data_IF_566963917096
#
_entry.id   IF_566963917096
#
_cell.length_a   1.000
_cell.length_b   1.000
_cell.length_c   1.000
_cell.angle_alpha   90.00
_cell.angle_beta   90.00
_cell.angle_gamma   90.00
#
_symmetry.space_group_name_H-M   'P 1'
#
loop_
_entity.id
_entity.type
_entity.pdbx_description
1 polymer ?
#
# COMPACT_ATOMS: atom_id res chain seq x y z
N UNK A 1 5.87 27.57 15.24
CA UNK A 1 4.51 28.66 14.32
C UNK A 1 4.75 27.62 12.91
N UNK A 2 5.95 27.76 12.52
CA UNK A 2 6.84 27.87 11.15
C UNK A 2 6.30 26.67 10.74
N UNK A 3 6.40 25.51 11.35
CA UNK A 3 6.51 24.46 10.88
C UNK A 3 6.15 23.81 9.62
N UNK A 4 4.38 24.33 9.96
CA UNK A 4 3.51 23.85 8.94
C UNK A 4 3.59 24.73 7.43
N UNK A 5 3.77 26.00 7.60
CA UNK A 5 3.95 26.19 5.98
C UNK A 5 5.15 25.66 4.85
N UNK A 6 6.58 24.80 5.79
CA UNK A 6 7.68 24.48 5.31
C UNK A 6 6.77 23.07 4.74
N UNK A 7 5.70 22.38 5.52
CA UNK A 7 5.42 21.37 4.84
C UNK A 7 4.39 21.69 3.87
N UNK A 8 3.60 22.77 3.39
CA UNK A 8 2.84 23.21 2.44
C UNK A 8 3.80 23.44 1.38
N UNK A 9 4.65 23.96 1.79
CA UNK A 9 5.52 24.26 0.51
C UNK A 9 6.61 22.90 0.06
N UNK A 10 6.84 22.42 0.54
CA UNK A 10 7.14 20.59 -0.36
C UNK A 10 6.62 20.13 -0.82
N UNK A 11 4.93 20.16 0.01
CA UNK A 11 3.62 19.71 -1.10
C UNK A 11 3.45 20.05 -2.21
N UNK A 12 3.32 21.79 -2.72
CA UNK A 12 3.49 22.44 -3.37
C UNK A 12 4.59 22.20 -4.91
N UNK A 13 5.75 22.20 -3.81
CA UNK A 13 6.93 21.58 -5.16
C UNK A 13 6.95 20.17 -5.53
N UNK A 14 6.54 19.14 -4.69
CA UNK A 14 6.23 17.58 -4.99
C UNK A 14 5.20 17.98 -6.74
N UNK A 15 4.05 18.44 -6.46
CA UNK A 15 2.99 19.15 -6.97
C UNK A 15 3.28 19.60 -8.45
N UNK A 16 4.07 20.57 -8.35
CA UNK A 16 5.07 21.00 -9.74
C UNK A 16 5.40 20.67 -10.58
N UNK A 17 6.85 19.66 -9.55
CA UNK A 17 7.39 18.87 -10.53
C UNK A 17 6.99 18.19 -11.28
N UNK A 18 6.00 17.24 -10.57
CA UNK A 18 4.61 16.28 -11.63
C UNK A 18 4.49 16.95 -12.50
N UNK A 19 3.50 17.79 -12.33
CA UNK A 19 3.50 18.51 -13.47
C UNK A 19 4.44 18.87 -14.45
N UNK A 20 6.00 19.39 -14.02
CA UNK A 20 6.75 19.36 -14.89
C UNK A 20 7.35 18.47 -15.95
N UNK A 21 6.93 17.36 -15.05
CA UNK A 21 7.40 16.12 -15.83
C UNK A 21 6.49 15.23 -16.71
N UNK A 22 5.13 15.76 -16.74
CA UNK A 22 3.91 15.66 -17.57
C UNK A 22 4.10 16.01 -18.74
N UNK A 23 4.51 17.81 -18.51
CA UNK A 23 4.56 19.05 -19.54
C UNK A 23 5.87 18.75 -20.24
N UNK A 24 6.97 17.88 -20.10
CA UNK A 24 8.03 17.62 -20.87
C UNK A 24 7.94 16.44 -21.42
N UNK A 25 7.14 15.06 -20.74
CA UNK A 25 6.63 14.20 -21.90
C UNK A 25 5.48 14.32 -22.97
N UNK A 26 4.73 15.56 -22.69
CA UNK A 26 4.13 15.92 -23.94
C UNK A 26 4.75 16.77 -25.00
N UNK A 27 5.70 17.73 -24.19
CA UNK A 27 6.47 18.28 -25.34
C UNK A 27 7.51 17.33 -26.24
N UNK A 28 7.77 16.41 -25.55
CA UNK A 28 8.83 15.27 -26.35
C UNK A 28 7.63 14.51 -26.94
N UNK A 29 6.76 14.46 -26.81
CA UNK A 29 5.75 13.70 -27.75
C UNK A 29 5.81 12.49 -27.55
N UNK A 30 6.01 12.16 -26.21
CA UNK A 30 5.98 10.65 -25.76
C UNK A 30 4.62 10.19 -24.72
N UNK A 31 3.96 11.35 -24.33
CA UNK A 31 3.20 11.12 -23.20
C UNK A 31 2.35 9.55 -23.60
N UNK A 32 1.71 10.08 -24.77
CA UNK A 32 0.55 9.07 -24.67
C UNK A 32 1.21 7.55 -25.05
N UNK A 33 2.98 7.37 -24.79
CA UNK A 33 3.60 6.18 -24.86
C UNK A 33 4.46 5.46 -23.30
N UNK A 34 3.89 7.04 -22.27
CA UNK A 34 4.44 6.51 -21.18
C UNK A 34 3.15 6.24 -19.76
N UNK A 35 3.86 4.98 -19.16
CA UNK A 35 2.95 4.91 -17.92
C UNK A 35 3.62 5.74 -16.98
N UNK A 36 2.67 6.52 -16.25
CA UNK A 36 3.25 6.95 -15.24
C UNK A 36 2.43 6.25 -13.46
N UNK A 37 3.24 5.99 -12.61
CA UNK A 37 3.05 5.80 -11.93
C UNK A 37 3.47 6.69 -10.01
N UNK A 38 2.32 7.27 -9.58
CA UNK A 38 2.75 8.12 -8.52
C UNK A 38 1.93 7.39 -7.38
N UNK A 39 3.19 7.40 -6.01
CA UNK A 39 3.00 6.86 -4.78
C UNK A 39 3.43 7.03 -3.58
N UNK A 40 4.03 6.41 -2.43
CA UNK A 40 4.72 6.44 -1.62
C UNK A 40 5.20 5.03 -1.07
N UNK A 41 6.51 4.97 -0.44
CA UNK A 41 6.79 4.10 0.17
C UNK A 41 6.21 3.16 1.14
N UNK A 42 5.72 4.13 1.88
CA UNK A 42 5.03 3.73 2.84
C UNK A 42 4.38 5.12 3.74
N UNK A 43 3.79 5.44 4.36
CA UNK A 43 2.38 5.94 5.35
C UNK A 43 3.39 6.92 6.15
N UNK A 44 2.76 8.09 6.38
CA UNK A 44 3.68 9.36 6.84
C UNK A 44 4.39 8.83 8.66
N UNK A 45 5.81 9.46 8.31
CA UNK A 45 6.77 9.54 9.27
C UNK A 45 6.64 10.77 10.37
N UNK A 46 7.09 10.26 11.53
CA UNK A 46 7.53 11.02 12.85
C UNK A 46 8.90 11.55 13.16
N UNK A 47 9.81 11.42 11.84
CA UNK A 47 11.07 11.94 11.92
C UNK A 47 11.58 12.90 11.43
N UNK A 48 12.47 13.60 12.07
CA UNK A 48 12.77 14.99 11.31
C UNK A 48 12.35 16.29 11.95
N UNK A 49 11.27 15.70 13.10
CA UNK A 49 10.36 16.68 13.23
C UNK A 49 8.78 17.16 12.76
N UNK A 50 8.90 16.12 11.73
CA UNK A 50 7.28 15.66 10.90
C UNK A 50 6.13 15.04 12.16
N UNK A 51 4.83 15.80 11.87
CA UNK A 51 3.86 15.37 12.56
C UNK A 51 2.37 15.34 12.22
N UNK A 52 2.62 14.02 11.97
CA UNK A 52 1.35 13.17 11.16
C UNK A 52 0.27 13.57 11.38
N UNK A 53 0.22 13.24 12.99
CA UNK A 53 -1.08 14.39 13.94
C UNK A 53 -1.75 15.40 13.14
N UNK A 54 -0.57 16.47 13.42
CA UNK A 54 -1.33 17.97 13.27
C UNK A 54 -1.92 18.11 11.86
N UNK A 55 -1.03 17.19 10.94
CA UNK A 55 -1.88 17.69 9.16
C UNK A 55 -3.04 16.47 9.40
N UNK A 56 -2.93 15.28 10.38
CA UNK A 56 -4.56 14.01 9.83
C UNK A 56 -3.73 13.51 8.72
N UNK A 57 -2.22 13.45 8.59
CA UNK A 57 -1.78 12.61 7.20
C UNK A 57 -1.49 11.60 7.06
N UNK A 58 -2.52 10.90 7.72
CA UNK A 58 -2.62 8.94 7.58
C UNK A 58 -4.05 8.92 7.23
N UNK A 59 -4.71 10.23 7.48
CA UNK A 59 -6.84 10.39 7.12
C UNK A 59 -7.58 9.59 8.43
N UNK A 60 -8.18 8.87 7.90
CA UNK A 60 -8.62 7.89 8.66
C UNK A 60 -8.23 6.60 9.59
N UNK A 61 -6.73 6.30 8.77
CA UNK A 61 -5.99 5.05 8.92
C UNK A 61 -4.98 4.83 10.61
N UNK A 62 -5.29 4.07 10.98
CA UNK A 62 -4.25 4.15 12.23
C UNK A 62 -2.87 3.97 11.59
N UNK A 63 -1.90 4.10 12.33
CA UNK A 63 -0.05 4.05 12.40
C UNK A 63 0.59 5.07 11.49
N UNK A 64 1.57 4.70 11.42
CA UNK A 64 2.37 5.98 10.14
C UNK A 64 3.61 4.38 9.67
N UNK A 65 4.59 5.44 9.35
CA UNK A 65 6.34 3.98 8.97
C UNK A 65 6.35 3.34 10.11
N UNK A 66 6.84 2.34 9.67
CA UNK A 66 7.11 1.30 10.54
C UNK A 66 5.86 0.73 11.20
N UNK A 67 4.52 0.94 11.20
CA UNK A 67 3.61 0.20 11.37
C UNK A 67 2.86 -0.74 10.63
N UNK A 68 2.65 -1.75 11.36
CA UNK A 68 2.19 -2.66 10.19
C UNK A 68 0.60 -2.53 10.29
N UNK A 69 -0.14 -1.42 11.16
CA UNK A 69 -2.08 -0.67 10.72
C UNK A 69 -2.05 -0.16 9.60
N UNK A 70 -2.57 -0.11 8.50
CA UNK A 70 -2.83 0.23 7.64
C UNK A 70 -2.71 1.73 7.31
N UNK A 71 -2.35 3.03 8.17
CA UNK A 71 -1.43 3.86 8.32
C UNK A 71 -0.12 3.76 7.88
N UNK A 72 0.51 2.89 8.08
CA UNK A 72 1.79 2.23 8.01
C UNK A 72 1.94 1.93 6.31
N UNK A 73 1.52 0.87 6.69
CA UNK A 73 1.33 0.13 4.41
C UNK A 73 0.35 0.92 3.60
N UNK A 74 -0.60 1.50 3.54
CA UNK A 74 -1.75 1.57 2.58
C UNK A 74 -1.20 2.84 2.70
N UNK A 75 -1.04 3.20 1.17
CA UNK A 75 -0.25 4.73 0.11
C UNK A 75 -1.44 5.08 -0.97
N UNK A 76 -1.09 6.23 -0.95
CA UNK A 76 -1.82 6.55 -2.28
C UNK A 76 -1.07 5.78 -3.27
N UNK A 77 -2.01 5.58 -4.21
CA UNK A 77 -1.40 4.93 -5.58
C UNK A 77 -2.65 5.23 -6.77
N UNK A 78 -1.49 5.86 -7.98
CA UNK A 78 -2.29 6.97 -8.92
C UNK A 78 -1.38 6.05 -9.97
N UNK A 79 -2.29 5.60 -11.05
CA UNK A 79 -1.53 5.57 -12.74
C UNK A 79 -2.37 6.28 -13.12
N UNK A 80 -1.11 6.41 -14.36
CA UNK A 80 -1.96 7.57 -15.63
C UNK A 80 -1.28 6.45 -16.55
N UNK A 81 -1.46 6.31 -17.83
CA UNK A 81 -1.23 5.44 -19.15
C UNK A 81 -2.60 6.32 -20.40
N UNK A 82 -2.27 7.09 -21.07
CA UNK A 82 -3.23 7.89 -22.06
C UNK A 82 -3.98 7.08 -22.83
N UNK A 83 -5.05 6.37 -23.28
CA UNK A 83 -5.71 6.03 -23.77
C UNK A 83 -5.46 4.08 -23.49
N UNK A 84 -4.93 3.57 -22.46
CA UNK A 84 -5.19 2.58 -22.09
C UNK A 84 -5.92 2.54 -20.74
N UNK A 85 -5.54 3.10 -19.95
CA UNK A 85 -6.43 3.74 -18.80
C UNK A 85 -7.69 4.29 -18.45
N UNK A 86 -8.50 4.51 -18.11
CA UNK A 86 -9.54 5.46 -17.96
C UNK A 86 -9.82 6.39 -17.65
N UNK A 87 -9.31 7.71 -18.11
CA UNK A 87 -9.46 9.05 -17.01
C UNK A 87 -10.74 9.01 -15.76
N UNK A 88 -9.86 9.38 -14.73
CA UNK A 88 -11.03 8.83 -13.66
C UNK A 88 -11.38 7.68 -12.79
N UNK A 89 -10.83 6.73 -13.57
CA UNK A 89 -11.30 5.35 -13.14
C UNK A 89 -10.72 5.53 -11.33
N UNK A 90 -11.25 4.60 -10.86
CA UNK A 90 -11.43 4.27 -9.56
C UNK A 90 -11.04 2.75 -9.20
N UNK A 91 -10.48 2.12 -8.28
CA UNK A 91 -10.36 0.86 -7.77
C UNK A 91 -10.09 0.28 -6.69
N UNK A 92 -10.78 -0.28 -6.04
CA UNK A 92 -10.85 -1.00 -4.38
C UNK A 92 -9.71 -2.10 -4.64
N UNK A 93 -9.36 -2.71 -6.17
CA UNK A 93 -8.09 -4.18 -5.89
C UNK A 93 -7.52 -3.49 -5.16
N UNK A 94 -7.03 -4.83 -4.08
CA UNK A 94 -5.82 -4.66 -3.17
C UNK A 94 -5.09 -5.18 -4.09
N UNK A 95 -3.93 -4.65 -3.74
CA UNK A 95 -2.49 -4.47 -4.29
C UNK A 95 -1.22 -4.41 -3.37
N UNK A 96 0.14 -5.04 -3.90
CA UNK A 96 1.22 -4.49 -2.84
C UNK A 96 2.13 -4.20 -4.15
N UNK A 97 3.31 -3.77 -3.53
CA UNK A 97 4.28 -3.26 -4.24
C UNK A 97 5.39 -4.10 -5.11
N UNK A 98 5.02 -5.62 -4.81
CA UNK A 98 5.57 -7.00 -5.52
C UNK A 98 4.32 -7.40 -7.03
N UNK A 99 3.82 -6.68 -7.02
CA UNK A 99 2.44 -6.64 -7.86
C UNK A 99 3.30 -6.23 -9.24
N UNK A 100 4.26 -4.66 -9.10
CA UNK A 100 4.64 -3.91 -9.79
C UNK A 100 5.36 -4.59 -11.12
N UNK A 101 5.82 -5.40 -10.61
CA UNK A 101 7.01 -6.36 -11.90
C UNK A 101 6.27 -7.25 -12.61
N UNK A 102 5.53 -8.61 -12.19
CA UNK A 102 4.61 -8.94 -12.90
C UNK A 102 3.70 -8.14 -13.96
N UNK A 103 3.04 -6.81 -13.60
CA UNK A 103 1.92 -5.47 -14.12
C UNK A 103 3.17 -4.55 -15.27
N UNK A 104 4.03 -4.70 -14.79
CA UNK A 104 5.64 -4.34 -16.26
C UNK A 104 5.52 -4.80 -16.98
N UNK A 105 5.81 -6.24 -16.65
CA UNK A 105 6.34 -7.82 -17.36
C UNK A 105 4.59 -7.68 -18.36
N UNK A 106 4.12 -7.90 -18.28
CA UNK A 106 2.68 -7.96 -18.88
C UNK A 106 2.33 -7.15 -19.41
N UNK A 107 2.85 -5.83 -19.53
CA UNK A 107 2.72 -4.53 -20.08
C UNK A 107 3.12 -4.31 -21.29
N UNK A 108 4.40 -4.72 -21.34
CA UNK A 108 5.54 -4.79 -22.29
C UNK A 108 5.90 -5.92 -22.96
N UNK A 109 4.58 -7.10 -23.04
CA UNK A 109 5.03 -8.31 -23.59
C UNK A 109 5.77 -9.19 -23.35
N UNK A 110 6.58 -9.34 -22.02
CA UNK A 110 7.78 -9.99 -22.10
C UNK A 110 7.24 -11.51 -21.43
N UNK A 111 8.05 -12.38 -22.53
CA UNK A 111 8.08 -14.04 -22.13
C UNK A 111 9.16 -14.41 -21.40
N UNK A 112 9.78 -13.57 -20.65
CA UNK A 112 10.41 -14.27 -19.38
C UNK A 112 9.55 -15.12 -18.27
N UNK A 113 9.52 -15.86 -17.66
CA UNK A 113 8.89 -16.30 -16.52
C UNK A 113 9.50 -15.72 -15.30
N UNK A 114 8.58 -14.90 -14.80
CA UNK A 114 8.96 -14.37 -13.49
C UNK A 114 8.95 -14.76 -12.28
N UNK A 115 8.99 -15.07 -11.34
CA UNK A 115 9.35 -16.11 -10.24
C UNK A 115 9.04 -14.75 -8.87
N UNK A 116 7.60 -14.34 -8.44
CA UNK A 116 7.24 -13.43 -7.75
C UNK A 116 6.26 -13.62 -6.87
N UNK A 117 6.24 -13.27 -5.69
CA UNK A 117 4.65 -13.27 -5.14
C UNK A 117 3.61 -12.61 -5.49
N UNK A 118 3.77 -11.60 -6.81
CA UNK A 118 2.87 -10.63 -7.36
C UNK A 118 2.19 -11.18 -8.65
N UNK A 119 0.86 -10.72 -8.20
CA UNK A 119 0.41 -10.48 -9.83
C UNK A 119 0.25 -9.79 -10.49
N UNK A 120 -0.07 -9.79 -12.04
CA UNK A 120 -0.49 -8.69 -12.56
C UNK A 120 -1.63 -7.75 -12.34
N UNK A 121 -1.39 -6.40 -12.40
CA UNK A 121 -2.78 -5.58 -11.46
C UNK A 121 -2.75 -4.88 -13.33
N UNK A 122 -2.73 -5.21 -14.61
CA UNK A 122 -2.76 -4.47 -15.59
C UNK A 122 -4.50 -4.42 -16.04
N UNK A 123 -4.97 -5.94 -16.01
CA UNK A 123 -6.12 -6.20 -15.72
C UNK A 123 -7.54 -4.96 -15.31
N UNK A 124 -7.05 -4.83 -13.97
CA UNK A 124 -7.93 -3.69 -12.59
C UNK A 124 -7.55 -2.31 -13.31
N UNK A 125 -6.06 -1.90 -13.84
CA UNK A 125 -5.92 -0.61 -14.13
C UNK A 125 -6.40 -0.28 -15.63
N UNK A 126 -6.61 -1.67 -16.69
CA UNK A 126 -7.30 -1.48 -17.92
C UNK A 126 -8.71 -1.59 -17.98
N UNK A 127 -9.52 -1.60 -16.90
CA UNK A 127 -10.97 -2.31 -16.39
C UNK A 127 -11.49 -3.82 -16.92
N UNK A 128 -10.29 -4.32 -17.01
CA UNK A 128 -10.33 -6.37 -16.91
C UNK A 128 -10.91 -6.93 -15.30
N UNK A 129 -11.12 -8.10 -15.89
CA UNK A 129 -11.23 -9.02 -15.00
C UNK A 129 -9.76 -9.23 -14.21
N UNK A 130 -9.86 -8.91 -13.12
CA UNK A 130 -8.76 -9.16 -11.95
C UNK A 130 -9.04 -10.23 -10.96
N UNK A 131 -7.59 -11.14 -11.35
CA UNK A 131 -7.05 -12.05 -9.81
C UNK A 131 -7.09 -11.30 -8.67
N UNK A 132 -7.39 -12.04 -7.83
CA UNK A 132 -7.43 -11.84 -6.42
C UNK A 132 -6.24 -12.55 -5.30
N UNK A 133 -5.32 -12.09 -4.74
CA UNK A 133 -4.18 -12.37 -3.87
C UNK A 133 -6.02 -13.36 -2.81
N UNK A 134 -5.01 -14.52 -2.30
CA UNK A 134 -5.10 -15.44 -1.60
C UNK A 134 -5.00 -14.51 0.28
N UNK A 135 -4.01 -14.24 0.26
CA UNK A 135 -3.33 -12.93 1.20
C UNK A 135 -2.20 -12.26 0.21
N UNK A 136 -2.22 -11.04 1.37
CA UNK A 136 -0.86 -10.26 1.31
C UNK A 136 -0.03 -10.67 2.67
N UNK A 137 1.25 -10.87 2.70
CA UNK A 137 2.14 -10.89 3.35
C UNK A 137 3.01 -9.86 4.17
N UNK A 138 3.12 -9.23 5.52
CA UNK A 138 4.53 -8.07 5.33
C UNK A 138 4.82 -8.51 6.88
N UNK A 139 6.58 -8.32 6.89
CA UNK A 139 7.07 -8.44 8.07
C UNK A 139 8.26 -6.60 7.98
N UNK A 140 8.60 -7.13 9.60
CA UNK A 140 9.47 -5.67 9.33
C UNK A 140 9.99 -6.31 11.53
N UNK A 141 11.54 -6.66 11.02
CA UNK A 141 12.45 -7.00 11.67
C UNK A 141 12.18 -6.10 13.07
N UNK A 142 12.59 -4.85 12.76
CA UNK A 142 12.71 -3.48 14.07
C UNK A 142 11.86 -3.48 15.00
N UNK A 143 11.65 -2.86 15.91
CA UNK A 143 11.12 -2.36 16.73
C UNK A 143 10.20 -3.80 17.05
N UNK A 144 10.80 -4.91 17.65
CA UNK A 144 10.88 -5.94 18.46
C UNK A 144 9.97 -7.14 17.58
N UNK A 145 10.34 -6.48 16.16
CA UNK A 145 9.82 -7.66 15.38
C UNK A 145 7.77 -7.50 14.91
N UNK A 146 7.61 -7.47 13.82
CA UNK A 146 6.10 -7.36 13.49
C UNK A 146 6.18 -8.12 12.44
N UNK A 147 4.64 -8.89 12.25
CA UNK A 147 4.22 -9.56 10.65
C UNK A 147 2.72 -9.02 10.95
N UNK A 148 2.36 -8.92 9.32
CA UNK A 148 0.59 -8.52 9.08
C UNK A 148 0.33 -9.38 7.96
N UNK A 149 -0.60 -10.02 8.32
CA UNK A 149 -1.31 -10.58 6.78
C UNK A 149 -2.89 -10.20 6.75
N UNK A 150 -3.16 -9.72 5.32
CA UNK A 150 -4.43 -9.25 4.66
C UNK A 150 -5.03 -10.37 3.74
N UNK A 151 -5.96 -11.00 4.63
CA UNK A 151 -6.81 -12.08 3.67
C UNK A 151 -8.42 -11.34 3.25
N UNK A 152 -8.61 -11.12 2.05
CA UNK A 152 -9.80 -10.36 2.11
C UNK A 152 -9.73 -9.01 2.77
N UNK A 153 -11.12 -8.87 3.70
CA UNK A 153 -10.95 -8.23 4.38
C UNK A 153 -10.87 -7.91 5.92
N UNK A 154 -9.79 -9.35 6.28
CA UNK A 154 -9.79 -9.48 7.52
C UNK A 154 -8.09 -9.29 6.91
N UNK A 155 -7.69 -8.51 8.28
CA UNK A 155 -5.76 -8.88 8.96
C UNK A 155 -5.85 -8.68 9.91
N UNK A 156 -5.05 -9.77 9.99
CA UNK A 156 -4.31 -9.59 11.33
C UNK A 156 -2.78 -9.23 11.66
N UNK A 157 -2.42 -8.78 12.87
CA UNK A 157 -1.60 -7.93 13.12
C UNK A 157 -0.66 -9.02 14.54
N UNK A 158 0.70 -9.26 14.49
CA UNK A 158 1.59 -9.85 14.96
C UNK A 158 2.65 -8.75 15.43
N UNK A 159 2.63 -8.59 16.66
CA UNK A 159 3.80 -7.59 17.20
C UNK A 159 4.81 -8.42 18.03
N UNK A 160 6.08 -8.17 18.72
CA UNK A 160 7.04 -8.34 19.34
C UNK A 160 7.16 -9.93 18.93
N UNK A 161 7.27 -10.09 17.55
CA UNK A 161 7.62 -11.55 17.52
C UNK A 161 8.73 -12.05 17.47
N UNK A 162 8.88 -13.31 17.88
CA UNK A 162 10.10 -13.95 18.67
C UNK A 162 10.35 -13.35 19.76
N UNK A 163 9.74 -12.97 21.44
CA UNK A 163 9.50 -13.07 22.13
C UNK A 163 8.84 -13.47 23.10
N UNK A 164 8.96 -13.41 24.42
CA UNK A 164 7.86 -13.27 25.57
C UNK A 164 6.44 -12.43 24.95
N UNK A 165 7.02 -11.21 24.41
CA UNK A 165 5.86 -10.42 25.00
C UNK A 165 4.77 -10.16 23.15
N UNK A 166 5.38 -11.39 22.81
CA UNK A 166 4.15 -11.72 21.42
C UNK A 166 2.89 -11.35 21.29
N UNK A 167 2.09 -10.79 20.81
CA UNK A 167 0.72 -10.44 20.72
C UNK A 167 0.18 -10.45 19.51
N UNK A 168 -1.19 -10.97 19.38
CA UNK A 168 -1.61 -11.08 18.15
C UNK A 168 -3.15 -9.81 18.27
N UNK A 169 -3.34 -9.27 16.88
CA UNK A 169 -4.39 -8.62 16.61
C UNK A 169 -5.34 -8.79 15.83
N UNK A 170 -7.13 -8.84 15.56
CA UNK A 170 -7.50 -9.32 14.31
C UNK A 170 -7.93 -8.37 14.24
N UNK A 171 -8.41 -7.65 13.23
CA UNK A 171 -9.19 -6.65 12.08
C UNK A 171 -10.28 -6.72 11.38
N UNK A 172 -11.26 -6.62 11.26
CA UNK A 172 -12.45 -6.57 10.04
C UNK A 172 -12.26 -5.12 9.55
N UNK A 173 -11.73 -4.98 8.19
CA UNK A 173 -11.02 -3.41 7.71
C UNK A 173 -12.41 -3.17 7.12
N UNK A 174 -13.58 -3.97 6.64
CA UNK A 174 -14.77 -3.58 6.11
C UNK A 174 -15.77 -2.46 6.67
N UNK A 175 -15.61 -3.34 8.20
CA UNK A 175 -16.53 -2.35 9.37
C UNK A 175 -15.32 -1.64 10.52
N UNK A 176 -14.33 -2.00 10.31
CA UNK A 176 -13.13 -0.85 11.48
C UNK A 176 -12.22 -0.91 10.78
N UNK A 177 -11.82 0.01 9.72
CA UNK A 177 -10.96 0.58 8.83
C UNK A 177 -9.63 1.49 9.70
N UNK A 178 -10.05 1.54 11.10
CA UNK A 178 -9.19 2.19 12.31
C UNK A 178 -8.60 1.33 12.94
N UNK A 179 -8.79 -0.26 12.66
CA UNK A 179 -8.50 -0.83 13.73
C UNK A 179 -8.25 -0.88 14.83
N UNK A 180 -9.79 -0.19 15.45
CA UNK A 180 -9.66 0.12 16.95
C UNK A 180 -10.44 -1.32 17.64
N UNK A 181 -10.78 -2.31 17.70
CA UNK A 181 -11.47 -3.01 17.67
C UNK A 181 -10.62 -4.43 17.32
N UNK A 182 -10.12 -5.19 18.37
CA UNK A 182 -9.20 -6.28 18.45
C UNK A 182 -10.74 -7.53 18.49
N UNK A 183 -10.80 -8.40 17.52
CA UNK A 183 -11.55 -9.60 17.48
C UNK A 183 -11.20 -10.73 17.33
N UNK A 184 -10.18 -11.21 17.56
CA UNK A 184 -9.11 -12.01 17.63
C UNK A 184 -9.98 -13.17 18.23
N UNK A 185 -10.30 -12.88 19.45
CA UNK A 185 -10.91 -13.91 20.94
C UNK A 185 -12.77 -14.20 19.95
N UNK A 186 -13.38 -13.34 19.35
CA UNK A 186 -14.46 -13.36 18.31
C UNK A 186 -14.13 -14.37 17.17
N UNK A 187 -13.37 -14.58 16.52
CA UNK A 187 -13.20 -15.00 15.01
C UNK A 187 -11.80 -16.34 15.37
N UNK A 188 -11.92 -17.54 16.02
CA UNK A 188 -10.99 -18.20 16.36
C UNK A 188 -10.28 -18.95 15.46
N UNK A 189 -11.26 -19.27 14.13
CA UNK A 189 -10.78 -20.03 12.66
C UNK A 189 -10.29 -18.87 12.04
N UNK A 190 -10.50 -17.77 11.99
CA UNK A 190 -9.83 -16.58 11.17
C UNK A 190 -8.43 -16.24 11.59
N UNK A 191 -8.45 -15.88 12.87
CA UNK A 191 -7.33 -16.00 14.28
C UNK A 191 -6.06 -17.42 13.53
N UNK A 192 -6.70 -18.67 13.92
CA UNK A 192 -5.95 -19.88 13.51
C UNK A 192 -5.51 -19.78 12.03
N UNK A 193 -6.56 -19.33 11.00
CA UNK A 193 -5.75 -19.86 9.83
C UNK A 193 -4.94 -18.18 9.31
N UNK A 194 -4.86 -17.43 9.76
CA UNK A 194 -3.78 -15.76 9.54
C UNK A 194 -2.47 -16.61 10.06
N UNK A 195 -2.36 -16.78 11.83
CA UNK A 195 -1.41 -17.33 12.14
C UNK A 195 -0.68 -18.56 11.45
N UNK A 196 -1.27 -20.23 10.57
CA UNK A 196 -0.87 -20.58 9.72
C UNK A 196 -0.13 -19.82 9.18
N UNK A 197 -0.39 -18.62 8.47
CA UNK A 197 0.30 -18.08 7.33
C UNK A 197 1.36 -17.97 7.54
N UNK A 198 1.45 -16.65 8.62
CA UNK A 198 2.36 -15.84 9.41
C UNK A 198 3.44 -17.01 9.87
N UNK A 199 3.46 -18.38 10.70
CA UNK A 199 4.34 -19.19 10.61
C UNK A 199 4.73 -19.78 8.85
N UNK A 200 4.35 -19.93 8.37
CA UNK A 200 4.95 -20.72 6.78
C UNK A 200 5.05 -19.61 6.03
N UNK A 201 5.55 -18.29 6.07
CA UNK A 201 5.16 -17.54 4.89
C UNK A 201 6.83 -17.30 5.05
#
# INVERSE_FOLDING_TARGET
>A
PSRGLGDVYKRQRLDRYVGEVMALLEKEGIADNTLIVFTSDNGPHREGGANPDFFHSYGPLRGCKRDMYEGGIRVPFIVSYPGHIAEGAKSDQIMAFWDIMPTFAELIGSRDTITTDGISMLPAWTGGKQDQHPYLYWEFHELGGRQAVRMGDWKGIRLNVGNDRTSFELYNLADDIHEERNVAAENPDITARINEIMDTA
#
